data_IF_230959349204
#
_entry.id   IF_230959349204
#
_cell.length_a   1.000
_cell.length_b   1.000
_cell.length_c   1.000
_cell.angle_alpha   90.00
_cell.angle_beta   90.00
_cell.angle_gamma   90.00
#
_symmetry.space_group_name_H-M   'P 1'
#
loop_
_entity.id
_entity.type
_entity.pdbx_description
1 polymer ?
#
# COMPACT_ATOMS: atom_id res chain seq x y z
N UNK A 1 -101.16 -32.36 -32.79
CA UNK A 1 -99.35 -32.45 -33.87
C UNK A 1 -98.77 -31.48 -33.17
N UNK A 2 -99.38 -29.99 -33.32
CA UNK A 2 -98.15 -28.87 -33.15
C UNK A 2 -97.59 -28.73 -31.96
N UNK A 3 -97.91 -29.09 -30.61
CA UNK A 3 -97.12 -29.19 -29.79
C UNK A 3 -96.30 -30.27 -28.98
N UNK A 4 -95.86 -31.22 -30.02
CA UNK A 4 -95.09 -32.05 -30.24
C UNK A 4 -93.58 -31.97 -31.02
N UNK A 5 -94.11 -30.78 -32.01
CA UNK A 5 -93.32 -30.72 -32.63
C UNK A 5 -92.29 -29.39 -32.35
N UNK A 6 -92.68 -28.29 -31.67
CA UNK A 6 -92.09 -27.15 -31.08
C UNK A 6 -91.32 -27.42 -30.09
N UNK A 7 -92.03 -28.99 -29.34
CA UNK A 7 -91.24 -29.89 -28.16
C UNK A 7 -89.38 -29.67 -28.71
N UNK A 8 -89.68 -31.12 -29.80
CA UNK A 8 -88.51 -31.33 -30.62
C UNK A 8 -87.80 -30.17 -31.12
N UNK A 9 -88.44 -29.25 -31.81
CA UNK A 9 -87.25 -27.95 -32.10
C UNK A 9 -86.95 -27.60 -31.22
N UNK A 10 -87.09 -27.06 -29.84
CA UNK A 10 -86.57 -26.12 -28.77
C UNK A 10 -85.41 -26.91 -28.54
N UNK A 11 -85.23 -28.65 -27.88
CA UNK A 11 -84.75 -29.76 -27.90
C UNK A 11 -83.62 -29.69 -28.56
N UNK A 12 -84.07 -30.12 -29.88
CA UNK A 12 -82.90 -29.68 -30.83
C UNK A 12 -82.18 -28.50 -31.25
N UNK A 13 -83.13 -27.27 -30.94
CA UNK A 13 -81.88 -26.57 -30.90
C UNK A 13 -80.94 -26.08 -29.92
N UNK A 14 -81.40 -26.29 -28.53
CA UNK A 14 -80.61 -26.42 -27.55
C UNK A 14 -79.69 -27.28 -27.12
N UNK A 15 -79.61 -28.28 -27.54
CA UNK A 15 -78.16 -29.52 -28.45
C UNK A 15 -77.48 -28.97 -29.10
N UNK A 16 -78.15 -28.64 -30.28
CA UNK A 16 -77.35 -27.46 -31.00
C UNK A 16 -76.25 -26.22 -30.97
N UNK A 17 -77.30 -25.99 -29.95
CA UNK A 17 -76.47 -24.50 -29.50
C UNK A 17 -75.28 -25.14 -28.07
N UNK A 18 -75.46 -25.87 -27.18
CA UNK A 18 -74.92 -26.75 -26.67
C UNK A 18 -73.55 -27.28 -26.85
N UNK A 19 -73.87 -27.88 -28.69
CA UNK A 19 -72.91 -28.10 -29.08
C UNK A 19 -71.94 -27.35 -29.88
N UNK A 20 -72.08 -25.79 -30.06
CA UNK A 20 -71.80 -25.03 -30.73
C UNK A 20 -71.06 -24.47 -29.60
N UNK A 21 -71.44 -24.08 -27.96
CA UNK A 21 -70.71 -23.92 -26.73
C UNK A 21 -69.70 -24.65 -26.19
N UNK A 22 -69.82 -26.00 -26.59
CA UNK A 22 -68.85 -26.96 -25.94
C UNK A 22 -67.53 -26.86 -27.49
N UNK A 23 -68.43 -26.29 -28.42
CA UNK A 23 -66.94 -26.46 -29.34
C UNK A 23 -66.30 -25.05 -29.29
N UNK A 24 -66.77 -23.65 -28.84
CA UNK A 24 -66.37 -22.34 -28.19
C UNK A 24 -65.71 -22.40 -27.19
N UNK A 25 -65.45 -23.24 -26.06
CA UNK A 25 -64.77 -23.02 -25.29
C UNK A 25 -63.71 -24.03 -25.21
N UNK A 26 -63.08 -24.39 -26.10
CA UNK A 26 -61.78 -24.80 -26.51
C UNK A 26 -61.06 -23.89 -27.14
N UNK A 27 -60.45 -22.87 -25.80
CA UNK A 27 -59.72 -21.91 -25.94
C UNK A 27 -58.03 -22.37 -25.92
N UNK A 28 -57.64 -22.16 -27.48
CA UNK A 28 -56.69 -22.84 -27.69
C UNK A 28 -55.36 -22.36 -26.66
N UNK A 29 -55.32 -22.92 -25.80
CA UNK A 29 -53.83 -23.02 -25.18
C UNK A 29 -52.88 -24.17 -25.94
N UNK A 30 -51.98 -23.83 -26.63
CA UNK A 30 -51.80 -25.22 -27.60
C UNK A 30 -50.41 -25.31 -26.55
N UNK A 31 -51.05 -26.38 -25.39
CA UNK A 31 -49.73 -27.10 -24.90
C UNK A 31 -49.56 -28.37 -25.21
N UNK A 32 -48.22 -28.04 -25.88
CA UNK A 32 -47.76 -29.47 -26.50
C UNK A 32 -47.26 -30.22 -25.09
N UNK A 33 -47.96 -31.12 -24.66
CA UNK A 33 -47.44 -31.83 -23.79
C UNK A 33 -47.05 -33.52 -24.85
N UNK A 34 -46.03 -33.13 -25.05
CA UNK A 34 -45.32 -34.69 -25.35
C UNK A 34 -44.17 -34.93 -24.03
N UNK A 35 -44.73 -36.71 -23.94
CA UNK A 35 -44.08 -37.25 -22.60
C UNK A 35 -42.45 -36.85 -22.32
N UNK A 36 -41.71 -36.72 -23.55
CA UNK A 36 -40.07 -36.01 -23.48
C UNK A 36 -39.85 -34.66 -23.06
N UNK A 37 -40.58 -33.70 -23.47
CA UNK A 37 -40.48 -32.48 -23.07
C UNK A 37 -41.65 -31.80 -22.05
N UNK A 38 -40.59 -31.41 -21.38
CA UNK A 38 -41.61 -30.69 -20.04
C UNK A 38 -42.74 -29.43 -20.48
N UNK A 39 -43.54 -28.98 -19.87
CA UNK A 39 -44.43 -28.34 -20.74
C UNK A 39 -43.97 -27.12 -20.98
N UNK A 40 -44.57 -27.09 -22.15
CA UNK A 40 -43.97 -25.48 -22.67
C UNK A 40 -44.88 -24.51 -23.16
N UNK A 41 -44.82 -22.91 -22.68
CA UNK A 41 -45.71 -21.90 -22.67
C UNK A 41 -44.98 -21.24 -23.79
N UNK A 42 -45.99 -21.21 -24.93
CA UNK A 42 -45.65 -20.48 -25.68
C UNK A 42 -46.48 -19.31 -25.82
N UNK A 43 -46.77 -18.03 -25.53
CA UNK A 43 -47.14 -16.72 -25.64
C UNK A 43 -47.19 -16.30 -27.24
N UNK A 44 -48.27 -15.81 -27.99
CA UNK A 44 -48.90 -15.51 -29.30
C UNK A 44 -47.92 -13.93 -29.32
N UNK A 45 -46.97 -13.57 -28.52
CA UNK A 45 -46.28 -12.51 -28.24
C UNK A 45 -45.21 -12.25 -29.43
N UNK A 46 -45.04 -11.07 -29.89
CA UNK A 46 -43.57 -10.88 -30.59
C UNK A 46 -42.71 -10.84 -30.01
N UNK A 47 -42.18 -11.52 -28.63
CA UNK A 47 -41.37 -11.60 -27.93
C UNK A 47 -40.38 -12.81 -28.23
N UNK A 48 -39.24 -13.05 -28.75
CA UNK A 48 -38.49 -14.05 -29.04
C UNK A 48 -38.47 -15.00 -28.44
N UNK A 49 -38.92 -16.04 -28.35
CA UNK A 49 -38.91 -17.39 -27.43
C UNK A 49 -38.52 -18.31 -28.87
N UNK A 50 -37.32 -18.27 -29.88
CA UNK A 50 -37.29 -18.95 -30.78
C UNK A 50 -36.87 -20.37 -30.49
N UNK A 51 -36.38 -20.74 -28.93
CA UNK A 51 -35.96 -21.91 -28.79
C UNK A 51 -36.07 -21.98 -26.93
N UNK A 52 -36.69 -21.30 -26.22
CA UNK A 52 -36.47 -21.72 -24.80
C UNK A 52 -37.18 -22.63 -24.42
N UNK A 53 -35.63 -23.71 -24.14
CA UNK A 53 -35.81 -25.17 -23.38
C UNK A 53 -36.28 -24.82 -21.87
N UNK A 54 -37.24 -24.55 -21.71
CA UNK A 54 -37.27 -24.98 -19.86
C UNK A 54 -36.99 -26.29 -19.97
N UNK A 55 -35.85 -26.83 -19.21
CA UNK A 55 -35.66 -27.79 -18.79
C UNK A 55 -35.64 -27.70 -17.02
N UNK A 56 -36.95 -28.33 -16.57
CA UNK A 56 -37.74 -28.61 -14.94
C UNK A 56 -37.21 -30.14 -14.90
N UNK A 57 -37.00 -30.87 -16.06
CA UNK A 57 -36.37 -32.39 -16.14
C UNK A 57 -35.45 -33.01 -17.53
N UNK A 58 -34.24 -32.96 -16.28
CA UNK A 58 -33.50 -34.07 -16.63
C UNK A 58 -32.73 -34.46 -17.88
N UNK A 59 -31.74 -33.62 -18.44
CA UNK A 59 -30.97 -34.31 -19.39
C UNK A 59 -29.67 -33.46 -19.17
N UNK A 60 -29.10 -34.77 -18.83
CA UNK A 60 -27.59 -34.56 -18.87
C UNK A 60 -26.98 -35.37 -20.25
N UNK A 61 -26.31 -34.16 -21.09
CA UNK A 61 -26.22 -34.81 -22.56
C UNK A 61 -25.11 -35.63 -22.07
N UNK A 62 -25.08 -36.87 -21.32
CA UNK A 62 -24.11 -38.03 -21.26
C UNK A 62 -25.30 -39.05 -22.21
N UNK A 63 -24.43 -39.72 -23.18
CA UNK A 63 -25.32 -40.46 -24.23
C UNK A 63 -25.62 -42.45 -22.81
N UNK A 64 -25.99 -41.94 -21.84
CA UNK A 64 -25.92 -42.87 -20.89
C UNK A 64 -27.58 -42.98 -19.98
N UNK A 65 -28.39 -41.84 -20.69
CA UNK A 65 -29.54 -42.08 -20.02
C UNK A 65 -29.90 -42.13 -18.15
N UNK A 66 -28.85 -42.10 -17.46
CA UNK A 66 -29.10 -41.76 -16.65
C UNK A 66 -28.97 -40.83 -15.94
N UNK A 67 -30.12 -40.11 -15.78
CA UNK A 67 -30.08 -38.49 -14.98
C UNK A 67 -29.98 -38.51 -13.86
N UNK A 68 -28.77 -37.93 -13.13
CA UNK A 68 -28.75 -37.42 -11.77
C UNK A 68 -28.87 -36.35 -12.00
N UNK A 69 -29.04 -35.19 -11.21
CA UNK A 69 -29.23 -33.54 -11.31
C UNK A 69 -30.31 -32.62 -11.10
N UNK A 70 -31.18 -31.69 -10.54
CA UNK A 70 -32.14 -31.11 -10.82
C UNK A 70 -30.99 -29.50 -11.37
N UNK A 71 -31.16 -29.64 -12.98
CA UNK A 71 -30.57 -28.31 -13.32
C UNK A 71 -31.41 -27.26 -13.97
N UNK A 72 -31.24 -26.25 -14.19
CA UNK A 72 -31.96 -24.90 -14.94
C UNK A 72 -31.27 -24.80 -15.82
N UNK A 73 -31.90 -25.06 -17.24
CA UNK A 73 -31.13 -24.12 -18.42
C UNK A 73 -32.03 -23.55 -19.52
N UNK A 74 -31.59 -22.04 -19.71
CA UNK A 74 -32.60 -21.35 -20.21
C UNK A 74 -32.12 -20.63 -21.37
N UNK A 75 -31.96 -20.13 -22.68
CA UNK A 75 -32.01 -19.37 -23.91
C UNK A 75 -31.44 -20.78 -24.58
N UNK A 76 -31.55 -19.92 -26.30
CA UNK A 76 -30.92 -20.76 -27.05
C UNK A 76 -29.62 -21.49 -27.05
N UNK A 77 -29.06 -23.17 -27.27
CA UNK A 77 -28.12 -23.33 -26.76
C UNK A 77 -27.61 -23.17 -25.79
N UNK A 78 -28.18 -23.41 -24.76
CA UNK A 78 -28.05 -23.41 -23.00
C UNK A 78 -27.70 -24.53 -22.91
N UNK A 79 -26.88 -25.09 -22.46
CA UNK A 79 -26.13 -25.98 -21.88
C UNK A 79 -25.84 -26.58 -20.31
N UNK A 80 -25.88 -27.80 -19.99
CA UNK A 80 -25.32 -28.20 -18.72
C UNK A 80 -24.87 -29.65 -18.90
N UNK A 81 -23.92 -29.84 -19.28
CA UNK A 81 -23.47 -30.96 -19.44
C UNK A 81 -22.02 -31.95 -18.03
N UNK A 82 -22.59 -32.91 -17.79
CA UNK A 82 -22.01 -33.59 -16.60
C UNK A 82 -21.68 -32.36 -15.23
N UNK A 83 -22.75 -32.41 -15.12
CA UNK A 83 -23.37 -31.29 -13.63
C UNK A 83 -24.36 -31.17 -13.16
N UNK A 84 -23.99 -31.56 -11.67
CA UNK A 84 -25.92 -31.65 -10.51
C UNK A 84 -26.06 -30.07 -10.20
N UNK A 85 -27.19 -29.97 -9.88
CA UNK A 85 -27.56 -28.86 -9.09
C UNK A 85 -27.23 -27.34 -10.22
N UNK A 86 -26.83 -27.26 -11.27
CA UNK A 86 -26.33 -26.21 -11.88
C UNK A 86 -27.36 -25.69 -12.54
N UNK A 87 -27.10 -24.20 -12.62
CA UNK A 87 -27.97 -23.04 -13.66
C UNK A 87 -27.29 -22.68 -14.97
N UNK A 88 -27.98 -22.58 -16.11
CA UNK A 88 -27.27 -22.29 -17.22
C UNK A 88 -28.40 -20.76 -17.61
N UNK A 89 -28.26 -19.57 -17.90
CA UNK A 89 -29.65 -18.52 -18.44
C UNK A 89 -28.73 -17.91 -19.14
N UNK A 90 -29.21 -18.02 -20.47
CA UNK A 90 -28.78 -16.75 -21.50
C UNK A 90 -28.56 -17.69 -22.89
N UNK A 91 -28.40 -17.09 -23.93
CA UNK A 91 -27.92 -17.68 -25.39
C UNK A 91 -26.35 -18.15 -25.32
N UNK A 92 -26.01 -19.38 -25.64
CA UNK A 92 -25.16 -20.05 -25.79
C UNK A 92 -24.39 -20.28 -24.28
N UNK A 93 -25.21 -20.11 -23.03
CA UNK A 93 -24.41 -20.45 -22.07
C UNK A 93 -24.08 -21.81 -21.72
N UNK A 94 -23.07 -22.13 -20.95
CA UNK A 94 -22.95 -23.64 -20.13
C UNK A 94 -22.20 -23.94 -19.33
N UNK A 95 -22.62 -24.82 -18.77
CA UNK A 95 -22.17 -25.50 -17.16
C UNK A 95 -21.18 -27.04 -17.62
N UNK A 96 -20.07 -27.16 -17.92
CA UNK A 96 -19.48 -28.36 -18.02
C UNK A 96 -18.54 -28.58 -16.95
N UNK A 97 -19.31 -30.11 -16.40
CA UNK A 97 -18.17 -30.67 -15.33
C UNK A 97 -18.14 -30.27 -14.01
N UNK A 98 -19.16 -29.39 -13.70
CA UNK A 98 -19.40 -27.92 -12.34
C UNK A 98 -20.64 -28.41 -11.77
N UNK A 99 -20.51 -28.72 -10.74
CA UNK A 99 -22.09 -28.77 -9.78
C UNK A 99 -22.03 -28.10 -8.95
N UNK A 100 -23.08 -27.69 -8.53
CA UNK A 100 -24.09 -26.62 -8.20
C UNK A 100 -23.46 -24.91 -8.46
N UNK A 101 -23.05 -24.97 -9.50
CA UNK A 101 -22.63 -24.11 -10.59
C UNK A 101 -23.59 -23.04 -11.27
N UNK A 102 -23.31 -21.63 -11.62
CA UNK A 102 -23.88 -20.60 -12.66
C UNK A 102 -23.46 -20.15 -13.83
N UNK A 103 -23.88 -20.48 -14.88
CA UNK A 103 -23.38 -19.66 -15.56
C UNK A 103 -24.68 -18.39 -15.89
N UNK A 104 -24.19 -16.85 -16.05
CA UNK A 104 -24.95 -15.96 -16.35
C UNK A 104 -24.95 -15.11 -17.59
N UNK A 105 -25.25 -14.85 -18.49
CA UNK A 105 -25.47 -14.06 -19.87
C UNK A 105 -25.05 -14.73 -20.48
N UNK A 106 -24.87 -14.41 -21.63
CA UNK A 106 -24.82 -14.78 -23.36
C UNK A 106 -23.43 -15.25 -23.28
N UNK A 107 -23.15 -16.91 -23.78
CA UNK A 107 -21.68 -17.52 -23.48
C UNK A 107 -21.19 -17.31 -22.68
N UNK A 108 -21.35 -17.25 -21.34
CA UNK A 108 -21.14 -17.36 -20.28
C UNK A 108 -21.13 -19.28 -20.30
N UNK A 109 -19.65 -18.92 -19.19
CA UNK A 109 -19.26 -20.42 -19.09
C UNK A 109 -18.92 -21.01 -17.66
N UNK A 110 -18.95 -22.22 -17.14
CA UNK A 110 -18.40 -22.51 -16.24
C UNK A 110 -17.61 -24.03 -16.49
N UNK A 111 -16.67 -24.43 -16.45
CA UNK A 111 -16.03 -25.65 -16.96
C UNK A 111 -14.93 -26.24 -16.05
N UNK A 112 -15.08 -27.14 -15.31
CA UNK A 112 -14.49 -28.15 -14.34
C UNK A 112 -14.56 -27.76 -13.00
N UNK A 113 -15.17 -26.20 -12.53
CA UNK A 113 -15.43 -25.66 -11.22
C UNK A 113 -16.65 -25.92 -10.66
N UNK A 114 -16.56 -26.03 -9.71
CA UNK A 114 -18.33 -26.65 -8.92
C UNK A 114 -18.18 -24.82 -8.18
N UNK A 115 -19.33 -24.96 -7.21
CA UNK A 115 -20.09 -24.17 -6.50
C UNK A 115 -19.12 -22.76 -6.77
N UNK A 116 -19.56 -22.44 -8.11
CA UNK A 116 -18.79 -20.95 -8.87
C UNK A 116 -19.94 -20.31 -9.48
N UNK A 117 -20.03 -18.86 -9.72
CA UNK A 117 -20.89 -18.30 -10.26
C UNK A 117 -20.18 -17.84 -11.49
N UNK A 118 -20.52 -18.11 -13.29
CA UNK A 118 -19.40 -17.20 -14.42
C UNK A 118 -20.25 -16.20 -14.56
N UNK A 119 -19.65 -15.06 -15.25
CA UNK A 119 -20.44 -13.99 -15.52
C UNK A 119 -20.10 -13.52 -17.13
N UNK A 120 -18.74 -14.79 -17.47
CA UNK A 120 -18.30 -14.83 -18.79
C UNK A 120 -17.75 -15.81 -19.32
N UNK A 121 -17.32 -16.28 -20.75
CA UNK A 121 -16.81 -17.07 -21.49
C UNK A 121 -15.67 -17.52 -20.48
N UNK A 122 -14.58 -16.73 -19.68
CA UNK A 122 -13.66 -17.21 -19.71
C UNK A 122 -12.55 -16.86 -20.68
N UNK A 123 -11.19 -16.74 -20.61
CA UNK A 123 -10.05 -16.63 -21.71
C UNK A 123 -10.08 -17.60 -22.99
N UNK A 124 -9.66 -17.33 -23.71
CA UNK A 124 -9.33 -18.57 -24.92
C UNK A 124 -9.21 -19.76 -24.59
N UNK A 125 -9.66 -20.83 -24.96
CA UNK A 125 -9.68 -22.15 -24.09
C UNK A 125 -10.31 -22.70 -22.63
N UNK A 126 -10.99 -21.73 -21.99
CA UNK A 126 -11.53 -21.52 -21.12
C UNK A 126 -12.67 -23.13 -21.01
N UNK A 127 -13.21 -22.90 -22.12
CA UNK A 127 -14.55 -23.87 -22.38
C UNK A 127 -14.20 -24.15 -23.91
N UNK A 128 -15.89 -23.86 -24.27
CA UNK A 128 -16.24 -24.05 -25.89
C UNK A 128 -15.87 -21.95 -26.46
N UNK A 129 -15.11 -22.24 -27.53
CA UNK A 129 -15.27 -20.76 -28.27
C UNK A 129 -17.10 -21.12 -28.83
N UNK A 130 -17.12 -19.43 -27.65
CA UNK A 130 -18.78 -18.56 -28.40
C UNK A 130 -18.32 -17.56 -29.03
N UNK A 131 -17.83 -17.54 -30.30
CA UNK A 131 -17.89 -16.24 -31.02
C UNK A 131 -18.84 -15.30 -30.71
N UNK A 132 -18.03 -14.09 -30.65
CA UNK A 132 -18.55 -12.72 -30.40
C UNK A 132 -19.16 -12.71 -28.63
N UNK A 133 -18.79 -14.06 -27.43
CA UNK A 133 -19.17 -13.91 -26.60
C UNK A 133 -17.44 -12.89 -25.43
N UNK A 134 -18.20 -12.27 -24.61
CA UNK A 134 -17.24 -11.29 -23.48
C UNK A 134 -16.40 -12.34 -22.65
N UNK A 135 -15.15 -12.54 -22.94
CA UNK A 135 -14.04 -13.24 -21.67
C UNK A 135 -14.80 -13.17 -20.51
N UNK A 136 -14.83 -11.77 -19.97
CA UNK A 136 -15.58 -10.96 -18.55
C UNK A 136 -16.54 -10.11 -19.01
N UNK A 137 -17.38 -9.73 -17.88
CA UNK A 137 -17.99 -8.87 -17.56
C UNK A 137 -18.05 -7.90 -16.39
N UNK A 138 -17.53 -6.32 -16.18
CA UNK A 138 -18.23 -5.87 -15.34
C UNK A 138 -19.26 -6.01 -14.55
N UNK A 139 -19.59 -6.08 -13.03
CA UNK A 139 -20.78 -6.21 -12.00
C UNK A 139 -20.66 -5.00 -11.95
N UNK A 140 -22.00 -4.34 -12.13
CA UNK A 140 -21.96 -2.47 -11.64
C UNK A 140 -23.33 -2.76 -10.97
N UNK A 141 -23.48 -1.68 -10.08
CA UNK A 141 -24.26 -1.12 -9.24
C UNK A 141 -24.30 -2.30 -8.22
N UNK A 142 -22.98 -2.68 -7.39
CA UNK A 142 -22.58 -3.54 -6.34
C UNK A 142 -22.28 -2.39 -5.55
N UNK A 143 -23.27 -2.54 -3.76
CA UNK A 143 -22.80 -1.78 -2.82
C UNK A 143 -21.95 -1.95 -2.37
N UNK A 144 -21.43 -1.07 -1.28
CA UNK A 144 -20.14 -1.93 -0.32
C UNK A 144 -21.03 -2.70 0.41
N UNK A 145 -19.34 -3.62 0.26
CA UNK A 145 -19.52 -4.96 1.45
C UNK A 145 -19.43 -4.51 2.85
N UNK A 146 -20.04 -5.35 3.61
CA UNK A 146 -20.35 -5.20 4.86
C UNK A 146 -19.57 -6.32 5.83
N UNK A 147 -20.21 -7.62 5.02
CA UNK A 147 -19.14 -8.44 5.66
C UNK A 147 -17.80 -9.32 4.99
N UNK A 148 -17.47 -10.29 5.73
CA UNK A 148 -16.22 -10.90 5.26
C UNK A 148 -16.93 -12.02 4.05
N UNK A 149 -17.88 -12.18 3.50
CA UNK A 149 -18.19 -12.68 1.99
C UNK A 149 -18.66 -11.95 1.43
N UNK A 150 -18.72 -10.96 1.52
CA UNK A 150 -19.38 -9.78 0.80
C UNK A 150 -18.49 -9.12 -0.78
N UNK A 151 -19.18 -8.60 -1.65
CA UNK A 151 -17.92 -8.48 -2.60
C UNK A 151 -17.67 -7.12 -1.94
N UNK A 152 -16.31 -6.74 -2.66
CA UNK A 152 -14.98 -5.68 -2.22
C UNK A 152 -16.10 -4.78 -3.44
N UNK A 153 -16.32 -3.32 -3.35
CA UNK A 153 -16.41 -2.38 -4.51
C UNK A 153 -15.36 -1.75 -4.68
N UNK A 154 -14.72 -1.50 -5.76
CA UNK A 154 -13.92 -0.23 -6.67
C UNK A 154 -13.67 0.94 -5.64
N UNK A 155 -14.57 1.25 -4.90
CA UNK A 155 -14.43 2.67 -3.59
C UNK A 155 -14.06 2.04 -2.14
N UNK A 156 -14.14 0.73 -1.91
CA UNK A 156 -13.49 0.42 -0.95
C UNK A 156 -12.17 0.19 -0.95
N UNK A 157 -11.95 -0.45 -1.95
CA UNK A 157 -10.34 -0.57 -2.07
C UNK A 157 -9.51 0.77 -2.65
N UNK A 158 -10.24 1.53 -3.09
CA UNK A 158 -9.20 2.81 -3.74
C UNK A 158 -9.11 3.96 -2.20
N UNK A 159 -10.21 3.14 -1.04
CA UNK A 159 -9.89 4.14 0.24
C UNK A 159 -9.20 3.33 1.26
N UNK A 160 -8.94 2.31 1.08
CA UNK A 160 -8.22 1.00 1.66
C UNK A 160 -6.62 1.54 1.28
N UNK A 161 -6.70 1.57 0.05
CA UNK A 161 -5.02 1.93 -0.49
C UNK A 161 -4.78 3.35 0.13
N UNK A 162 -5.70 4.21 -0.23
CA UNK A 162 -5.67 5.74 0.18
C UNK A 162 -5.26 5.81 2.05
N UNK A 163 -5.50 5.42 2.41
CA UNK A 163 -5.46 4.91 3.78
C UNK A 163 -3.97 4.32 3.87
N UNK A 164 -4.17 2.88 3.68
CA UNK A 164 -2.37 2.21 3.63
C UNK A 164 -1.39 3.38 3.27
N UNK A 165 -1.33 4.10 1.99
CA UNK A 165 -0.29 5.30 1.63
C UNK A 165 0.13 5.92 2.77
N UNK A 166 -1.41 6.89 3.07
CA UNK A 166 -1.14 7.80 3.98
C UNK A 166 -0.86 7.39 5.45
N UNK A 167 -0.54 5.95 6.22
CA UNK A 167 -0.29 5.25 7.13
C UNK A 167 1.42 5.75 7.06
N UNK A 168 1.10 5.06 6.07
CA UNK A 168 2.95 5.20 5.58
C UNK A 168 3.68 6.51 5.41
N UNK A 169 3.32 7.19 4.33
CA UNK A 169 3.12 8.14 4.28
C UNK A 169 3.75 9.03 6.01
N UNK A 170 2.46 8.78 7.02
CA UNK A 170 3.17 9.47 8.59
C UNK A 170 4.03 9.03 8.85
N UNK A 171 4.12 7.60 8.82
CA UNK A 171 5.08 6.86 9.63
C UNK A 171 6.94 7.39 8.88
N UNK A 172 7.22 7.67 7.54
CA UNK A 172 8.31 7.89 6.66
C UNK A 172 8.09 9.56 7.66
N UNK A 173 7.80 10.29 7.74
CA UNK A 173 7.41 11.53 7.83
C UNK A 173 7.98 11.35 9.12
N UNK A 174 7.58 10.72 10.42
CA UNK A 174 8.08 10.46 11.93
C UNK A 174 9.27 9.95 11.97
N UNK A 175 10.14 9.40 11.13
CA UNK A 175 11.18 9.01 11.12
C UNK A 175 12.36 9.65 10.78
N UNK A 176 11.88 10.96 9.12
CA UNK A 176 12.87 11.57 9.18
C UNK A 176 13.08 12.83 9.84
N UNK A 177 11.75 12.81 10.58
CA UNK A 177 12.06 14.10 11.50
C UNK A 177 12.63 13.73 12.82
N UNK A 178 12.80 12.47 13.31
CA UNK A 178 13.56 11.49 14.04
C UNK A 178 15.13 11.87 13.50
N UNK A 179 15.59 11.38 12.34
CA UNK A 179 16.81 11.02 12.42
C UNK A 179 17.41 12.65 11.72
N UNK A 180 16.64 13.76 11.41
CA UNK A 180 17.08 15.15 11.40
C UNK A 180 17.23 16.14 12.69
N UNK A 181 16.54 15.50 13.91
CA UNK A 181 16.38 15.63 15.46
C UNK A 181 18.04 15.39 15.57
N UNK A 182 18.14 13.99 15.44
CA UNK A 182 19.50 13.19 15.89
C UNK A 182 20.08 13.59 15.92
N UNK A 183 20.73 13.68 14.35
CA UNK A 183 21.92 14.56 13.81
C UNK A 183 22.27 16.08 14.01
N UNK A 184 21.13 16.99 14.50
CA UNK A 184 21.46 18.09 14.79
C UNK A 184 21.88 17.85 16.39
N UNK A 185 21.15 17.18 17.18
CA UNK A 185 21.83 16.90 18.45
C UNK A 185 23.30 16.44 18.29
N UNK A 186 23.35 15.10 17.43
CA UNK A 186 24.46 14.95 17.54
C UNK A 186 26.24 16.28 16.76
N UNK A 187 25.73 16.91 15.88
CA UNK A 187 26.36 18.24 15.56
C UNK A 187 26.90 19.27 16.29
N UNK A 188 25.81 19.46 17.61
CA UNK A 188 25.55 20.68 18.39
C UNK A 188 26.41 20.09 19.62
N UNK A 189 26.65 18.49 19.92
CA UNK A 189 27.35 18.34 20.61
C UNK A 189 28.63 18.11 20.10
N UNK A 190 29.13 17.53 19.09
CA UNK A 190 30.56 17.60 18.61
C UNK A 190 31.07 19.37 18.17
N UNK A 191 30.67 20.29 17.71
CA UNK A 191 30.62 21.64 18.20
C UNK A 191 30.51 22.16 19.28
N UNK A 192 30.14 21.68 20.44
CA UNK A 192 30.64 22.05 21.83
C UNK A 192 31.56 21.45 21.88
N UNK A 193 31.59 20.07 21.81
CA UNK A 193 33.23 19.50 22.30
C UNK A 193 34.64 20.27 21.67
N UNK A 194 34.20 21.02 20.73
CA UNK A 194 35.13 21.47 19.45
C UNK A 194 35.72 23.01 20.07
N UNK A 195 34.66 23.76 20.86
CA UNK A 195 34.82 24.83 21.47
C UNK A 195 35.56 24.69 22.49
N UNK A 196 34.77 23.56 23.40
CA UNK A 196 35.36 23.62 24.81
C UNK A 196 37.16 22.94 24.63
N UNK A 197 37.31 22.36 24.20
CA UNK A 197 38.52 21.84 23.42
C UNK A 197 39.68 23.13 23.05
N UNK A 198 38.93 24.00 22.43
CA UNK A 198 39.97 24.97 21.91
C UNK A 198 39.78 26.18 23.23
N UNK A 199 38.73 26.24 23.97
CA UNK A 199 39.39 27.19 24.86
C UNK A 199 39.90 26.57 26.05
N UNK A 200 40.17 25.22 26.26
CA UNK A 200 41.41 24.57 27.16
C UNK A 200 42.87 24.95 26.24
N UNK A 201 42.64 24.66 25.10
CA UNK A 201 43.98 24.79 24.05
C UNK A 201 44.02 26.22 24.43
N UNK A 202 43.25 27.90 23.95
CA UNK A 202 43.75 28.54 24.45
C UNK A 202 43.97 29.16 26.23
N UNK A 203 43.81 29.09 26.98
CA UNK A 203 43.49 29.22 28.32
C UNK A 203 45.60 28.67 28.41
N UNK A 204 45.71 27.46 27.98
CA UNK A 204 47.06 26.68 28.61
C UNK A 204 48.02 27.77 27.62
N UNK A 205 47.82 27.85 26.62
CA UNK A 205 48.75 29.16 25.31
C UNK A 205 49.17 30.09 26.46
N UNK A 206 47.57 31.33 26.98
CA UNK A 206 47.97 32.14 27.75
C UNK A 206 48.47 31.60 28.94
N UNK A 207 48.45 30.28 29.64
CA UNK A 207 49.71 29.83 30.85
C UNK A 207 51.02 30.08 30.48
N UNK A 208 51.34 29.32 29.73
CA UNK A 208 52.44 28.81 28.94
C UNK A 208 53.06 30.27 28.55
N UNK A 209 52.28 31.19 28.07
CA UNK A 209 52.68 32.30 27.42
C UNK A 209 53.39 33.39 28.72
N UNK A 210 53.02 33.48 29.60
CA UNK A 210 52.47 34.03 31.02
C UNK A 210 53.43 33.64 31.74
N UNK A 211 53.84 32.06 31.68
CA UNK A 211 55.08 31.44 32.45
C UNK A 211 56.56 32.23 31.64
N UNK A 212 56.65 32.03 30.23
CA UNK A 212 57.71 32.31 29.50
C UNK A 212 58.11 34.06 29.75
N UNK A 213 57.31 34.55 30.02
CA UNK A 213 57.08 36.20 29.92
C UNK A 213 57.41 36.06 31.47
N UNK A 214 57.27 35.55 32.59
CA UNK A 214 57.61 35.82 33.92
C UNK A 214 58.96 34.97 33.85
N UNK A 215 59.22 34.19 33.33
CA UNK A 215 61.19 33.67 33.34
C UNK A 215 61.69 34.29 32.45
N UNK A 216 61.76 35.23 31.65
CA UNK A 216 62.11 35.96 30.76
C UNK A 216 62.93 37.19 31.28
N UNK A 217 61.50 38.24 32.11
CA UNK A 217 61.55 39.25 33.21
C UNK A 217 62.44 38.63 34.65
N UNK A 218 62.72 37.59 34.67
CA UNK A 218 63.51 37.17 35.87
C UNK A 218 64.86 36.60 35.23
N UNK A 219 64.93 36.27 34.47
CA UNK A 219 66.41 36.39 34.13
C UNK A 219 67.03 37.71 33.32
N UNK A 220 65.91 38.67 33.10
CA UNK A 220 66.68 40.10 32.53
C UNK A 220 67.25 40.50 33.90
N UNK A 221 66.33 40.49 34.98
CA UNK A 221 66.35 41.48 36.37
C UNK A 221 67.76 40.71 37.12
N UNK A 222 67.61 39.17 37.05
CA UNK A 222 69.30 38.65 38.02
C UNK A 222 70.08 39.11 36.72
N UNK A 223 70.07 39.49 35.72
CA UNK A 223 71.35 39.98 34.85
C UNK A 223 71.47 41.26 35.00
N UNK A 224 70.59 41.87 35.20
CA UNK A 224 71.00 43.51 35.40
C UNK A 224 71.42 43.54 36.82
N UNK A 225 70.89 42.93 37.95
CA UNK A 225 71.63 42.60 39.45
C UNK A 225 72.99 42.06 39.41
N UNK A 226 73.12 41.30 38.41
CA UNK A 226 74.54 40.54 38.53
C UNK A 226 75.59 41.74 37.67
N UNK A 227 75.16 42.47 36.92
CA UNK A 227 76.22 43.72 36.33
C UNK A 227 75.78 44.69 37.17
N UNK A 228 75.20 45.09 37.97
CA UNK A 228 74.90 45.95 39.14
C UNK A 228 76.29 45.73 40.30
N UNK A 229 76.68 44.75 40.65
CA UNK A 229 76.96 43.75 41.65
C UNK A 229 78.78 44.32 41.10
N UNK A 230 78.50 43.67 39.59
CA UNK A 230 80.20 43.90 38.89
C UNK A 230 80.54 44.88 39.40
N UNK A 231 79.96 46.12 38.29
CA UNK A 231 80.16 47.63 38.49
C UNK A 231 80.30 47.99 39.95
N UNK A 232 79.59 47.55 40.85
CA UNK A 232 80.11 48.25 42.40
C UNK A 232 81.03 47.49 42.97
N UNK A 233 81.63 46.40 42.25
CA UNK A 233 82.70 45.86 42.83
C UNK A 233 83.87 46.64 42.47
N UNK A 234 83.64 46.84 40.92
CA UNK A 234 85.10 47.55 40.33
C UNK A 234 85.29 48.88 40.24
N UNK A 235 84.25 49.83 41.11
CA UNK A 235 84.08 50.97 41.81
C UNK A 235 84.79 51.11 42.76
N UNK A 236 84.34 50.17 43.40
CA UNK A 236 84.73 50.01 45.18
C UNK A 236 86.46 49.75 44.78
N UNK A 237 86.66 48.87 44.11
CA UNK A 237 88.57 48.25 43.95
C UNK A 237 89.05 49.79 43.28
N UNK A 238 88.10 50.20 41.98
CA UNK A 238 89.35 50.99 41.67
C UNK A 238 89.24 52.81 42.81
N UNK A 239 88.40 52.53 43.26
CA UNK A 239 88.30 53.68 44.51
C UNK A 239 89.26 53.74 45.62
N UNK A 240 89.56 52.35 46.11
CA UNK A 240 90.56 52.09 46.96
C UNK A 240 92.17 51.88 46.54
N UNK A 241 92.24 51.58 44.94
CA UNK A 241 93.47 51.46 44.50
C UNK A 241 93.96 53.33 44.18
N UNK A 242 92.67 53.91 43.93
CA UNK A 242 92.94 55.23 43.63
C UNK A 242 93.54 56.24 45.21
N UNK A 243 93.13 55.23 46.22
CA UNK A 243 93.12 55.77 47.68
C UNK A 243 94.55 55.35 47.93
N UNK A 244 94.92 54.35 48.22
CA UNK A 244 96.17 53.77 48.45
C UNK A 244 97.01 54.04 47.92
N UNK A 245 97.04 54.63 46.33
CA UNK A 245 97.95 55.31 45.53
C UNK A 245 97.90 57.02 46.22
N UNK A 246 97.36 57.64 46.45
CA UNK A 246 97.40 58.91 47.32
C UNK A 246 98.35 58.72 48.42
N UNK A 247 97.67 57.74 49.33
CA UNK A 247 98.19 57.65 50.47
C UNK A 247 99.66 57.31 50.61
N UNK A 248 100.26 56.42 49.23
CA UNK A 248 101.98 55.69 48.82
C UNK A 248 102.30 56.97 48.89
N UNK A 249 101.70 58.13 47.83
CA UNK A 249 102.38 59.24 47.47
C UNK A 249 102.34 60.54 48.60
N UNK A 250 101.83 60.24 49.52
CA UNK A 250 101.69 61.04 50.50
C UNK A 250 102.86 60.89 51.56
N UNK A 251 103.44 59.08 51.75
CA UNK A 251 104.48 59.55 52.63
C UNK A 251 105.47 59.52 51.80
N UNK A 252 105.77 59.37 50.38
CA UNK A 252 106.63 59.51 49.93
C UNK A 252 107.06 61.04 49.79
N UNK A 253 105.98 61.93 50.03
CA UNK A 253 106.54 63.20 49.87
C UNK A 253 106.93 63.46 51.36
N UNK A 254 106.39 62.71 52.95
CA UNK A 254 106.49 62.90 53.56
C UNK A 254 108.21 62.60 54.48
N UNK A 255 108.34 61.70 53.65
CA UNK A 255 109.84 60.82 53.97
C UNK A 255 110.93 61.70 52.82
N UNK A 256 110.40 62.66 52.10
CA UNK A 256 111.55 63.49 51.12
C UNK A 256 111.44 64.92 52.07
N UNK A 257 110.28 65.38 52.80
CA UNK A 257 110.51 66.50 53.14
C UNK A 257 111.47 66.09 54.77
N UNK A 258 111.70 65.12 55.31
CA UNK A 258 112.52 64.55 56.08
C UNK A 258 113.52 64.43 55.95
N UNK A 259 113.40 63.97 54.74
CA UNK A 259 115.12 63.73 54.24
C UNK A 259 116.00 65.52 54.11
N UNK A 260 115.44 66.14 53.83
CA UNK A 260 115.67 67.62 53.50
C UNK A 260 115.63 68.79 54.53
N UNK A 261 115.52 68.33 55.80
CA UNK A 261 115.19 68.99 57.15
C UNK A 261 115.86 68.44 58.36
N UNK A 262 117.11 67.14 57.79
CA UNK A 262 118.32 67.14 58.49
C UNK A 262 119.32 67.44 57.88
#
# INVERSE_FOLDING_TARGET
MLKRRDAFLKKSALAVSVALLLSSQALAHKTLTESSTGIIWIDNGTQSLESASVIDRNGNANGDGSVTGKNFAVGSDAKIWDADKSMAVGNKTAVFNADNSVALGYGSQVNGESNVLSVGAGPSGYGFSVDGAPETRRIINVSDGVKDSDAATKGQMDNAIADAVRVSGDALRGEIGGVYRDARAHTDSQVTAVRDELKAEGDSLRGEIGGVYRDARAHTDSQVTAVRDELSRDIIAGTSAAVAYTDASSLALQDEIKEKSG
#
